data_IF_209815269298
#
_entry.id   IF_209815269298
#
_cell.length_a   1.000
_cell.length_b   1.000
_cell.length_c   1.000
_cell.angle_alpha   90.00
_cell.angle_beta   90.00
_cell.angle_gamma   90.00
#
_symmetry.space_group_name_H-M   'P 1'
#
loop_
_entity.id
_entity.type
_entity.pdbx_description
1 polymer ?
#
# COMPACT_ATOMS: atom_id res chain seq x y z
N UNK A 1 -0.65 -2.20 8.55
CA UNK A 1 0.08 -2.59 6.65
C UNK A 1 -0.05 -4.48 6.58
N UNK A 2 -0.15 -5.06 7.78
CA UNK A 2 0.17 -6.64 7.34
C UNK A 2 -1.31 -7.05 7.51
N UNK A 3 -2.14 -6.54 7.85
CA UNK A 3 -4.47 -6.80 7.55
C UNK A 3 -4.52 -6.58 5.95
N UNK A 4 -3.85 -4.91 5.61
CA UNK A 4 -3.50 -4.28 4.15
C UNK A 4 -3.18 -5.20 3.13
N UNK A 5 -1.64 -5.80 3.73
CA UNK A 5 -0.92 -6.79 2.78
C UNK A 5 -1.79 -8.10 2.39
N UNK A 6 -2.23 -8.29 3.00
CA UNK A 6 -3.14 -9.82 3.21
C UNK A 6 -4.39 -9.57 2.01
N UNK A 7 -5.41 -8.45 2.68
CA UNK A 7 -5.97 -8.03 1.30
C UNK A 7 -5.68 -7.79 0.19
N UNK A 8 -4.99 -6.89 0.07
CA UNK A 8 -3.95 -6.60 -1.49
C UNK A 8 -3.43 -8.12 -2.38
N UNK A 9 -3.27 -8.88 -1.85
CA UNK A 9 -2.75 -10.45 -1.99
C UNK A 9 -4.07 -10.86 -2.66
N UNK A 10 -4.75 -10.94 -1.49
CA UNK A 10 -6.25 -11.83 -2.06
C UNK A 10 -6.47 -11.08 -3.02
N UNK A 11 -7.15 -9.97 -3.25
CA UNK A 11 -7.73 -8.93 -4.44
C UNK A 11 -6.89 -9.40 -5.44
N UNK A 12 -5.84 -9.17 -5.69
CA UNK A 12 -4.61 -9.47 -6.59
C UNK A 12 -4.84 -10.83 -6.91
N UNK A 13 -4.86 -12.22 -6.27
CA UNK A 13 -4.62 -13.34 -6.96
C UNK A 13 -5.92 -14.30 -7.34
N UNK A 14 -6.81 -14.06 -6.10
CA UNK A 14 -7.95 -14.59 -6.58
C UNK A 14 -9.24 -13.49 -6.64
N UNK A 15 -9.04 -11.94 -7.01
CA UNK A 15 -9.92 -11.26 -7.65
C UNK A 15 -9.55 -11.25 -9.00
N UNK A 16 -8.71 -10.79 -9.45
CA UNK A 16 -8.33 -9.74 -10.78
C UNK A 16 -7.73 -10.84 -11.45
N UNK A 17 -6.93 -11.94 -10.92
CA UNK A 17 -5.55 -12.31 -12.17
C UNK A 17 -6.83 -13.36 -12.52
N UNK A 18 -7.96 -13.82 -12.31
CA UNK A 18 -8.89 -15.07 -12.82
C UNK A 18 -9.80 -14.26 -13.18
N UNK A 19 -10.32 -13.01 -13.05
CA UNK A 19 -11.55 -12.17 -13.64
C UNK A 19 -10.34 -11.80 -15.22
N UNK A 20 -9.01 -11.99 -15.05
CA UNK A 20 -8.20 -11.76 -16.43
C UNK A 20 -8.42 -12.55 -17.19
N UNK A 21 -8.32 -13.63 -16.54
CA UNK A 21 -8.35 -15.30 -17.05
C UNK A 21 -9.51 -15.35 -17.97
N UNK A 22 -10.79 -15.09 -17.63
CA UNK A 22 -12.07 -15.41 -18.14
C UNK A 22 -11.96 -14.55 -19.18
N UNK A 23 -11.51 -13.35 -19.78
CA UNK A 23 -11.49 -12.69 -20.57
C UNK A 23 -10.23 -12.23 -21.47
N UNK A 24 -9.31 -13.05 -20.97
CA UNK A 24 -8.31 -13.15 -22.14
C UNK A 24 -8.55 -14.37 -22.71
N UNK A 25 -8.11 -14.68 -24.50
CA UNK A 25 -7.82 -15.70 -25.18
C UNK A 25 -6.30 -16.20 -24.74
N UNK A 26 -5.91 -15.34 -23.97
CA UNK A 26 -4.39 -16.39 -23.82
C UNK A 26 -4.10 -15.92 -21.89
N UNK A 27 -3.10 -16.94 -21.84
CA UNK A 27 -3.13 -17.09 -20.29
C UNK A 27 -2.15 -15.31 -19.56
N UNK A 28 -2.84 -14.97 -18.92
CA UNK A 28 -2.69 -13.60 -18.29
C UNK A 28 -1.21 -13.04 -17.36
N UNK A 29 -0.82 -14.46 -17.33
CA UNK A 29 0.30 -14.27 -16.52
C UNK A 29 1.39 -13.35 -17.04
N UNK A 30 2.04 -13.55 -18.50
CA UNK A 30 3.08 -12.74 -18.41
C UNK A 30 2.43 -11.07 -17.95
N UNK A 31 1.73 -10.71 -18.50
CA UNK A 31 0.80 -9.68 -18.17
C UNK A 31 0.88 -9.08 -17.13
N UNK A 32 0.74 -9.94 -16.01
CA UNK A 32 1.09 -9.92 -14.47
C UNK A 32 2.37 -9.76 -14.51
N UNK A 33 3.16 -10.63 -14.87
CA UNK A 33 4.90 -9.87 -14.68
C UNK A 33 5.23 -8.38 -15.07
N UNK A 34 4.64 -8.23 -16.05
CA UNK A 34 4.59 -6.83 -17.01
C UNK A 34 4.00 -6.05 -16.03
N UNK A 35 2.95 -6.43 -14.85
CA UNK A 35 2.54 -5.34 -14.11
C UNK A 35 3.68 -5.30 -12.79
N UNK A 36 4.08 -6.27 -12.22
CA UNK A 36 5.49 -6.24 -11.59
C UNK A 36 6.29 -5.61 -11.81
N UNK A 37 6.55 -5.71 -13.31
CA UNK A 37 7.98 -4.80 -14.05
C UNK A 37 7.75 -3.24 -13.62
N UNK A 38 6.25 -2.91 -14.38
CA UNK A 38 5.76 -1.21 -14.17
C UNK A 38 5.53 -1.06 -13.19
N UNK A 39 5.31 -1.92 -11.92
CA UNK A 39 5.40 -1.35 -10.37
C UNK A 39 7.32 -0.58 -9.84
N UNK A 40 7.72 -1.90 -10.60
CA UNK A 40 9.27 -1.43 -10.29
C UNK A 40 9.53 -0.22 -10.86
N UNK A 41 9.37 0.12 -11.99
CA UNK A 41 9.66 1.21 -12.87
C UNK A 41 8.72 2.62 -12.30
N UNK A 42 7.67 2.23 -11.99
CA UNK A 42 7.06 3.45 -11.46
C UNK A 42 7.61 3.73 -10.01
N UNK A 43 8.09 2.71 -8.84
CA UNK A 43 8.57 2.86 -7.66
C UNK A 43 10.34 3.65 -7.92
N UNK A 44 10.76 3.24 -8.71
CA UNK A 44 12.23 3.94 -9.56
C UNK A 44 11.86 5.21 -9.68
N UNK A 45 11.03 5.83 -10.44
CA UNK A 45 10.48 6.95 -11.44
C UNK A 45 10.13 8.10 -10.05
N UNK A 46 8.74 7.37 -9.01
CA UNK A 46 8.90 8.25 -7.89
C UNK A 46 10.22 8.45 -6.94
N UNK A 47 10.97 7.99 -6.76
CA UNK A 47 12.19 7.93 -5.92
C UNK A 47 13.22 8.94 -7.02
N UNK A 48 13.04 9.08 -8.32
CA UNK A 48 13.83 9.94 -9.19
C UNK A 48 13.13 11.64 -9.11
N UNK A 49 11.62 11.44 -9.02
CA UNK A 49 10.83 12.47 -8.64
C UNK A 49 10.79 13.26 -7.81
N UNK A 50 11.05 12.43 -6.62
CA UNK A 50 10.83 12.73 -5.01
C UNK A 50 12.51 12.57 -4.74
N UNK A 51 13.10 13.54 -4.80
CA UNK A 51 14.67 13.63 -4.46
C UNK A 51 14.16 14.32 -2.89
N UNK A 52 14.55 13.57 -1.60
CA UNK A 52 15.18 13.69 -0.58
C UNK A 52 14.44 14.99 0.29
N UNK A 53 13.79 15.96 -0.34
CA UNK A 53 13.19 17.66 0.27
C UNK A 53 12.10 17.31 0.86
N UNK A 54 11.93 16.32 1.22
CA UNK A 54 10.67 16.25 2.11
C UNK A 54 10.79 15.89 3.55
N UNK A 55 12.33 15.88 3.82
CA UNK A 55 12.49 16.07 4.95
C UNK A 55 12.71 16.96 5.95
N UNK A 56 12.28 18.20 5.32
CA UNK A 56 12.35 19.77 5.90
C UNK A 56 11.00 19.98 6.61
N UNK A 57 9.75 18.79 6.07
CA UNK A 57 8.21 19.40 6.51
C UNK A 57 7.54 18.47 7.81
N UNK A 58 8.38 17.75 8.03
CA UNK A 58 8.44 16.98 9.40
C UNK A 58 8.58 17.76 10.39
N UNK A 59 9.51 18.30 10.72
CA UNK A 59 10.01 19.14 12.00
C UNK A 59 8.67 20.29 12.21
N UNK A 60 8.01 19.84 12.70
CA UNK A 60 6.91 20.82 13.15
C UNK A 60 6.69 20.11 14.73
N UNK A 61 7.97 20.45 15.71
CA UNK A 61 7.63 20.86 17.39
C UNK A 61 7.10 19.56 18.28
N UNK A 62 8.84 19.37 18.95
CA UNK A 62 8.02 18.98 20.59
C UNK A 62 8.25 17.60 20.58
N UNK A 63 9.33 17.09 21.26
CA UNK A 63 8.97 16.38 22.21
C UNK A 63 10.13 16.25 22.96
N UNK A 64 10.24 16.94 24.11
CA UNK A 64 10.44 16.94 25.84
C UNK A 64 11.93 16.46 26.08
N UNK A 65 12.57 17.79 25.91
CA UNK A 65 13.36 18.12 27.28
C UNK A 65 13.05 17.44 28.62
N UNK A 66 13.19 15.67 28.86
CA UNK A 66 13.30 14.77 30.40
C UNK A 66 14.36 14.25 30.09
N UNK A 67 15.41 14.67 30.05
CA UNK A 67 16.67 14.36 30.78
C UNK A 67 16.62 14.51 32.67
N UNK A 68 16.36 13.87 32.95
CA UNK A 68 16.30 13.65 34.53
C UNK A 68 17.67 14.12 35.20
N UNK A 69 17.48 15.52 35.66
CA UNK A 69 18.91 16.10 36.23
C UNK A 69 19.80 15.07 37.64
N UNK A 70 18.86 13.99 38.42
CA UNK A 70 19.30 13.75 39.54
C UNK A 70 20.28 12.74 39.60
N UNK A 71 20.82 11.95 38.80
CA UNK A 71 22.29 11.37 39.11
C UNK A 71 24.00 11.88 38.75
N UNK A 72 23.25 12.78 40.01
CA UNK A 72 24.97 13.68 39.83
C UNK A 72 25.74 13.98 41.46
N UNK A 73 25.63 12.66 41.85
CA UNK A 73 26.57 12.15 43.24
C UNK A 73 26.75 10.80 43.63
N UNK A 74 27.72 10.27 43.44
CA UNK A 74 28.41 8.98 44.12
C UNK A 74 28.98 8.77 42.37
N UNK A 75 30.08 8.82 41.94
CA UNK A 75 31.55 7.93 42.89
C UNK A 75 32.74 9.04 42.60
N UNK A 76 33.28 9.51 43.34
CA UNK A 76 34.35 9.77 43.43
C UNK A 76 35.57 8.39 43.31
N UNK A 77 36.86 8.95 42.91
CA UNK A 77 37.74 7.85 43.08
C UNK A 77 37.90 6.44 43.57
N UNK A 78 38.44 5.74 41.85
CA UNK A 78 39.68 5.10 41.27
C UNK A 78 40.45 5.63 40.47
N UNK A 79 41.93 6.20 40.29
CA UNK A 79 42.74 6.10 39.76
C UNK A 79 43.76 5.21 39.06
N UNK A 80 43.79 4.97 37.70
CA UNK A 80 45.23 4.53 37.08
C UNK A 80 45.48 3.32 36.41
N UNK A 81 45.92 3.42 35.33
CA UNK A 81 46.98 2.06 34.52
C UNK A 81 46.33 1.20 34.17
N UNK A 82 46.23 1.18 32.83
CA UNK A 82 46.34 -0.15 31.72
C UNK A 82 46.18 0.13 30.45
N UNK A 83 46.46 -0.57 29.68
CA UNK A 83 46.79 -0.24 27.92
C UNK A 83 45.87 -1.38 27.24
N UNK A 84 45.56 -0.49 26.14
CA UNK A 84 45.00 -1.29 24.87
C UNK A 84 43.42 -1.52 24.64
N UNK A 85 42.62 0.12 24.35
CA UNK A 85 41.48 -0.31 23.51
C UNK A 85 41.77 -0.89 21.93
N UNK A 86 41.62 -2.08 22.28
CA UNK A 86 40.97 -3.10 21.07
C UNK A 86 39.68 -1.99 20.57
N UNK A 87 39.73 -1.46 19.37
CA UNK A 87 39.01 -0.65 18.86
C UNK A 87 38.32 -1.94 17.51
N UNK A 88 36.80 -2.40 18.64
CA UNK A 88 36.18 -3.19 17.92
C UNK A 88 35.24 -2.73 16.78
N UNK A 89 35.57 -3.22 15.74
CA UNK A 89 34.63 -2.40 14.45
C UNK A 89 33.49 -3.25 14.68
N UNK A 90 32.64 -2.65 15.31
CA UNK A 90 31.01 -3.40 15.53
C UNK A 90 30.36 -2.39 14.42
N UNK A 91 30.53 -2.73 13.29
CA UNK A 91 29.95 -2.22 11.98
C UNK A 91 28.92 -3.55 11.74
N UNK A 92 27.57 -3.51 13.03
CA UNK A 92 26.40 -4.12 12.68
C UNK A 92 25.39 -3.01 11.93
N UNK A 93 25.16 -3.48 11.07
CA UNK A 93 24.22 -2.69 9.57
C UNK A 93 23.00 -2.68 10.64
N UNK A 94 22.70 -1.65 11.01
CA UNK A 94 20.93 -1.52 11.94
C UNK A 94 20.20 -1.73 10.37
N UNK A 95 19.20 -2.43 11.01
CA UNK A 95 18.12 -2.40 9.94
C UNK A 95 17.32 -1.39 9.04
N UNK A 96 17.98 -0.50 8.29
CA UNK A 96 17.73 0.38 7.66
C UNK A 96 16.18 0.85 7.95
N UNK A 97 16.35 1.54 9.29
CA UNK A 97 14.45 2.19 9.60
C UNK A 97 14.74 3.23 8.07
N UNK A 98 13.34 2.52 7.61
CA UNK A 98 12.56 3.19 6.52
C UNK A 98 12.23 4.57 6.71
N UNK A 99 12.72 5.68 6.15
CA UNK A 99 12.14 7.11 6.39
C UNK A 99 10.95 7.27 6.27
N UNK A 100 10.86 8.69 6.51
CA UNK A 100 9.53 9.34 5.83
C UNK A 100 9.02 9.36 4.47
N UNK A 101 10.08 9.35 3.77
CA UNK A 101 10.13 9.53 2.20
C UNK A 101 10.29 7.84 1.85
N UNK A 102 10.27 7.35 2.51
CA UNK A 102 9.89 5.68 1.71
C UNK A 102 8.63 5.05 2.21
N UNK A 103 7.80 5.61 3.01
CA UNK A 103 6.36 5.59 3.59
C UNK A 103 6.03 5.91 2.61
N UNK A 104 5.99 7.60 2.05
CA UNK A 104 5.48 8.14 1.08
C UNK A 104 5.68 7.98 -0.30
N UNK A 105 6.83 7.21 -0.44
CA UNK A 105 6.68 6.07 -1.73
C UNK A 105 5.61 5.40 -1.70
N UNK A 106 5.50 4.53 -0.85
CA UNK A 106 4.94 3.53 -0.82
C UNK A 106 3.55 3.63 -0.85
N UNK A 107 2.87 4.85 -0.40
CA UNK A 107 1.32 5.72 -0.68
C UNK A 107 1.47 6.31 -2.34
N UNK A 108 2.40 6.77 -2.83
CA UNK A 108 2.15 6.99 -3.82
C UNK A 108 2.40 5.80 -4.90
N UNK A 109 2.67 4.70 -4.96
CA UNK A 109 2.68 3.46 -5.61
C UNK A 109 1.45 2.91 -5.30
N UNK A 110 0.87 3.27 -3.67
CA UNK A 110 -0.42 2.56 -3.27
C UNK A 110 -1.79 2.96 -4.52
N UNK A 111 -1.55 4.24 -4.22
CA UNK A 111 -2.75 5.06 -4.92
C UNK A 111 -2.59 4.85 -6.74
N UNK A 112 -1.36 4.96 -7.80
CA UNK A 112 -1.29 4.81 -8.52
C UNK A 112 -1.83 3.23 -9.01
N UNK A 113 -1.48 2.70 -7.98
CA UNK A 113 -2.46 1.14 -8.75
C UNK A 113 -3.60 1.20 -8.10
N UNK A 114 -4.09 1.66 -7.30
CA UNK A 114 -5.57 1.52 -6.76
C UNK A 114 -6.55 2.56 -7.92
N UNK A 115 -5.89 3.69 -8.80
CA UNK A 115 -6.44 4.08 -9.88
C UNK A 115 -6.51 3.27 -10.69
N UNK A 116 -5.52 2.49 -11.12
CA UNK A 116 -5.26 1.49 -12.30
C UNK A 116 -6.33 0.81 -12.30
N UNK A 117 -6.68 -0.10 -10.93
CA UNK A 117 -7.82 -1.46 -10.61
C UNK A 117 -9.25 -0.59 -10.80
N UNK A 118 -9.72 0.53 -10.67
CA UNK A 118 -10.81 1.64 -10.90
C UNK A 118 -10.81 1.47 -12.39
N UNK A 119 -9.91 1.65 -13.28
CA UNK A 119 -10.58 1.74 -14.54
C UNK A 119 -11.55 0.57 -15.07
N UNK A 120 -11.54 -0.51 -14.88
CA UNK A 120 -12.47 -1.38 -15.46
C UNK A 120 -13.84 -1.05 -14.81
N UNK A 121 -13.87 -0.12 -13.60
CA UNK A 121 -15.51 0.16 -13.19
C UNK A 121 -16.29 0.74 -13.83
N UNK A 122 -16.44 0.34 -14.80
CA UNK A 122 -17.97 1.10 -15.91
C UNK A 122 -18.98 1.10 -14.65
N UNK A 123 -19.33 0.46 -13.53
CA UNK A 123 -20.99 0.57 -13.16
C UNK A 123 -21.55 1.82 -12.36
N UNK A 124 -20.39 2.41 -11.93
CA UNK A 124 -20.71 3.69 -11.36
C UNK A 124 -22.00 4.61 -12.46
N UNK A 125 -21.88 4.33 -13.65
CA UNK A 125 -22.66 4.83 -14.57
C UNK A 125 -23.71 4.25 -15.33
N UNK A 126 -23.73 2.34 -14.59
CA UNK A 126 -24.67 1.77 -15.28
C UNK A 126 -26.31 2.34 -14.53
N UNK A 127 -27.26 2.74 -15.40
CA UNK A 127 -28.73 3.08 -14.92
C UNK A 127 -29.25 1.85 -14.69
N UNK A 128 -29.55 1.17 -13.29
CA UNK A 128 -30.20 0.82 -12.36
C UNK A 128 -31.27 0.81 -11.56
N UNK A 129 -32.47 -0.55 -11.36
CA UNK A 129 -33.61 -0.37 -10.11
C UNK A 129 -32.59 0.53 -8.64
N UNK A 130 -33.56 1.23 -8.31
CA UNK A 130 -33.13 1.74 -6.81
C UNK A 130 -32.44 0.94 -5.70
N UNK A 131 -33.07 -0.11 -5.77
CA UNK A 131 -32.88 -1.46 -5.13
C UNK A 131 -31.76 -2.25 -4.78
N UNK A 132 -31.81 -2.34 -6.40
CA UNK A 132 -30.29 -2.67 -6.78
C UNK A 132 -28.95 -1.73 -6.34
N UNK A 133 -29.36 -0.77 -6.85
CA UNK A 133 -28.21 0.31 -6.71
C UNK A 133 -28.01 0.88 -4.98
N UNK A 134 -29.10 0.43 -4.40
CA UNK A 134 -28.39 0.67 -2.57
C UNK A 134 -27.77 -0.60 -2.28
N UNK A 135 -27.62 -1.90 -2.48
CA UNK A 135 -26.83 -3.20 -2.45
C UNK A 135 -25.26 -2.34 -2.81
N UNK A 136 -25.61 -2.11 -4.59
CA UNK A 136 -24.28 -2.20 -4.99
C UNK A 136 -23.41 -0.64 -4.38
N UNK A 137 -24.54 0.14 -4.24
CA UNK A 137 -23.42 1.32 -3.17
C UNK A 137 -22.92 0.73 -1.53
N UNK A 138 -23.62 0.02 -0.66
CA UNK A 138 -23.25 -0.41 -0.01
C UNK A 138 -21.56 -1.44 -0.36
N UNK A 139 -21.97 -1.99 -0.74
CA UNK A 139 -20.54 -2.68 -1.32
C UNK A 139 -19.47 -2.12 -2.37
N UNK A 140 -19.96 -0.61 -3.02
CA UNK A 140 -18.87 0.05 -3.81
C UNK A 140 -17.84 0.96 -2.02
N UNK A 141 -19.07 1.31 -1.40
CA UNK A 141 -18.79 1.98 -0.28
C UNK A 141 -17.65 1.14 0.67
N UNK A 142 -17.92 0.33 1.00
CA UNK A 142 -17.07 -0.76 1.84
C UNK A 142 -15.71 -1.00 1.28
N UNK A 143 -15.70 -1.56 0.00
CA UNK A 143 -14.69 -1.51 -1.13
C UNK A 143 -13.71 -0.42 -1.08
N UNK A 144 -14.24 0.96 -1.44
CA UNK A 144 -13.57 2.12 -1.58
C UNK A 144 -13.04 2.62 -0.03
N UNK A 145 -13.91 2.31 1.06
CA UNK A 145 -13.38 2.29 2.49
C UNK A 145 -12.12 1.41 2.48
N UNK A 146 -11.73 0.23 2.26
CA UNK A 146 -10.81 -0.48 2.37
C UNK A 146 -9.38 0.03 1.67
N UNK A 147 -9.74 0.27 0.28
CA UNK A 147 -8.64 0.76 -0.24
C UNK A 147 -8.03 2.02 -0.11
N UNK A 148 -9.36 3.26 0.46
CA UNK A 148 -8.85 4.29 1.18
C UNK A 148 -7.97 3.80 2.47
N UNK A 149 -8.31 3.13 3.28
CA UNK A 149 -7.62 2.45 4.41
C UNK A 149 -6.20 1.86 3.69
N UNK A 150 -5.89 1.28 2.68
CA UNK A 150 -4.67 0.92 1.99
C UNK A 150 -3.87 1.90 1.64
N UNK A 151 -4.28 3.18 1.38
CA UNK A 151 -3.74 4.12 0.96
C UNK A 151 -3.32 5.16 2.40
N UNK A 152 -4.15 5.48 3.48
CA UNK A 152 -3.99 6.16 4.46
C UNK A 152 -2.73 5.23 5.22
N UNK A 153 -2.88 4.47 5.33
CA UNK A 153 -1.85 3.63 6.34
C UNK A 153 -0.20 3.91 5.97
N UNK A 154 0.29 3.52 4.73
CA UNK A 154 1.53 4.49 4.66
C UNK A 154 1.75 5.79 5.02
N UNK A 155 0.81 6.70 4.52
CA UNK A 155 0.78 8.23 4.08
C UNK A 155 0.89 8.38 5.89
N UNK A 156 -0.11 7.36 6.88
CA UNK A 156 0.19 7.61 8.42
C UNK A 156 1.59 7.43 9.12
N UNK A 157 2.06 6.49 8.60
CA UNK A 157 3.92 5.81 8.90
C UNK A 157 4.79 6.59 8.73
N UNK A 158 4.15 7.46 7.33
CA UNK A 158 5.00 8.62 6.63
C UNK A 158 4.65 10.04 8.01
N UNK A 159 3.52 10.20 8.33
CA UNK A 159 3.28 11.59 8.73
C UNK A 159 2.99 11.97 10.54
N UNK A 160 2.65 10.06 10.44
CA UNK A 160 2.56 10.15 12.04
C UNK A 160 1.33 11.21 12.61
N UNK A 161 0.04 11.50 11.58
CA UNK A 161 -0.85 12.05 11.61
C UNK A 161 -2.23 11.55 11.22
N UNK A 162 -3.26 10.66 12.39
CA UNK A 162 -4.14 10.02 11.94
C UNK A 162 -5.49 10.77 11.14
N UNK A 163 -5.22 11.87 11.67
CA UNK A 163 -6.49 13.33 10.48
C UNK A 163 -6.16 13.66 9.26
N UNK A 164 -4.55 13.60 9.15
CA UNK A 164 -4.04 14.57 7.64
C UNK A 164 -3.72 12.66 6.83
N UNK A 165 -3.47 11.48 7.65
CA UNK A 165 -3.17 10.48 6.50
C UNK A 165 -4.86 10.24 5.99
N UNK A 166 -5.73 10.03 6.75
CA UNK A 166 -7.33 9.56 6.63
C UNK A 166 -7.62 10.32 5.54
N UNK A 167 -7.68 11.53 5.69
CA UNK A 167 -8.05 12.94 5.05
C UNK A 167 -7.42 13.15 3.53
N UNK A 168 -6.13 12.76 3.45
CA UNK A 168 -5.55 12.69 2.13
C UNK A 168 -5.73 11.00 1.41
N UNK A 169 -5.58 10.37 2.06
CA UNK A 169 -5.84 8.92 1.69
C UNK A 169 -7.46 8.86 1.28
N UNK A 170 -8.35 9.44 1.45
CA UNK A 170 -10.15 9.65 1.25
C UNK A 170 -9.76 10.81 0.38
N UNK A 171 -8.73 11.53 0.02
CA UNK A 171 -9.42 12.10 -1.17
C UNK A 171 -8.32 11.45 -2.32
N UNK A 172 -7.25 10.88 -1.94
CA UNK A 172 -6.86 10.07 -3.28
C UNK A 172 -7.33 9.35 -3.68
N UNK A 173 -8.50 8.15 -2.70
CA UNK A 173 -9.10 7.44 -3.00
C UNK A 173 -10.28 7.58 -3.88
N UNK A 174 -10.92 8.70 -3.22
CA UNK A 174 -12.00 9.55 -3.70
C UNK A 174 -11.67 10.10 -5.27
N UNK A 175 -10.71 10.75 -5.67
CA UNK A 175 -10.22 11.04 -6.97
C UNK A 175 -9.98 9.55 -7.96
N UNK A 176 -9.23 8.65 -7.22
CA UNK A 176 -9.13 7.66 -8.32
C UNK A 176 -10.04 6.87 -8.34
N UNK A 177 -11.33 7.02 -7.76
CA UNK A 177 -12.17 6.54 -8.15
C UNK A 177 -13.17 7.36 -9.06
N UNK A 178 -13.41 8.27 -9.53
CA UNK A 178 -14.05 9.30 -10.49
C UNK A 178 -12.76 9.48 -12.02
N UNK A 179 -11.96 9.65 -11.43
CA UNK A 179 -10.60 9.17 -12.68
C UNK A 179 -10.68 8.19 -13.24
N UNK A 180 -10.62 6.86 -12.31
CA UNK A 180 -10.91 5.49 -13.09
C UNK A 180 -11.96 5.45 -13.62
N UNK A 181 -13.46 5.71 -13.00
CA UNK A 181 -14.42 4.99 -14.10
C UNK A 181 -14.66 6.51 -15.11
N UNK A 182 -14.52 7.23 -14.99
CA UNK A 182 -14.32 8.38 -16.40
C UNK A 182 -13.61 7.80 -17.23
N UNK A 183 -11.91 7.59 -17.13
CA UNK A 183 -11.22 7.06 -17.96
C UNK A 183 -11.50 5.87 -18.57
N UNK A 184 -12.23 5.01 -17.74
CA UNK A 184 -12.93 3.36 -17.66
C UNK A 184 -14.04 3.14 -18.73
N UNK A 185 -14.82 4.50 -19.15
CA UNK A 185 -15.68 4.54 -19.58
C UNK A 185 -15.06 4.92 -21.19
N UNK A 186 -14.49 6.42 -21.25
CA UNK A 186 -14.41 6.62 -21.97
C UNK A 186 -12.80 6.11 -23.02
N UNK A 187 -12.15 5.02 -22.27
CA UNK A 187 -11.77 4.17 -22.69
C UNK A 187 -12.47 2.52 -23.87
N UNK A 188 -13.60 2.26 -23.04
CA UNK A 188 -14.13 1.34 -23.25
C UNK A 188 -15.70 1.80 -24.82
N UNK A 189 -15.96 3.02 -24.57
CA UNK A 189 -17.01 3.11 -24.92
C UNK A 189 -17.62 3.62 -26.45
N UNK A 190 -16.35 3.19 -27.32
CA UNK A 190 -16.16 2.95 -28.97
C UNK A 190 -15.69 1.99 -29.23
N UNK A 191 -15.09 0.53 -28.31
CA UNK A 191 -14.86 -1.03 -28.73
C UNK A 191 -16.23 -1.57 -28.69
N UNK A 192 -16.19 -2.57 -29.45
CA UNK A 192 -17.00 -3.75 -29.65
C UNK A 192 -16.57 -4.87 -28.25
N UNK A 193 -17.64 -5.72 -27.76
CA UNK A 193 -17.42 -6.25 -26.85
C UNK A 193 -16.26 -6.86 -26.80
N UNK A 194 -15.54 -7.58 -28.03
CA UNK A 194 -14.29 -8.38 -27.80
C UNK A 194 -13.07 -7.81 -27.28
N UNK A 195 -13.04 -6.29 -27.34
CA UNK A 195 -11.88 -5.66 -27.90
C UNK A 195 -12.40 -4.53 -25.99
N UNK A 196 -13.50 -5.17 -25.29
CA UNK A 196 -13.33 -4.09 -24.19
C UNK A 196 -13.38 -5.37 -23.42
N UNK A 197 -13.47 -6.32 -23.64
CA UNK A 197 -12.99 -7.42 -22.57
C UNK A 197 -11.83 -8.04 -22.70
N UNK A 198 -11.12 -7.83 -24.02
CA UNK A 198 -9.45 -7.51 -23.95
C UNK A 198 -8.78 -6.36 -23.41
N UNK A 199 -9.41 -5.45 -23.47
CA UNK A 199 -8.52 -4.31 -22.66
C UNK A 199 -9.07 -4.28 -20.98
N UNK A 200 -10.24 -4.91 -20.41
CA UNK A 200 -10.49 -5.48 -18.89
C UNK A 200 -9.30 -6.57 -18.69
N UNK A 201 -9.43 -7.21 -19.21
CA UNK A 201 -8.54 -8.41 -18.88
C UNK A 201 -6.94 -8.14 -19.32
N UNK A 202 -6.31 -7.43 -19.74
CA UNK A 202 -4.99 -6.57 -20.26
C UNK A 202 -5.20 -5.98 -18.77
N UNK A 203 -6.24 -4.81 -18.39
CA UNK A 203 -5.81 -3.99 -17.15
C UNK A 203 -5.87 -4.89 -15.60
N UNK A 204 -6.74 -5.92 -16.04
CA UNK A 204 -6.58 -6.47 -14.28
C UNK A 204 -5.45 -7.44 -14.70
N UNK A 205 -4.69 -8.13 -15.60
CA UNK A 205 -3.51 -9.05 -15.20
C UNK A 205 -2.10 -8.49 -14.96
N UNK A 206 -2.26 -6.46 -15.69
CA UNK A 206 -1.20 -6.08 -14.69
C UNK A 206 -1.41 -5.72 -13.77
N UNK A 207 -2.52 -5.23 -13.09
CA UNK A 207 -3.09 -4.58 -12.29
C UNK A 207 -2.86 -5.86 -11.01
N UNK A 208 -3.15 -6.61 -11.20
CA UNK A 208 -3.03 -7.95 -10.39
C UNK A 208 -1.51 -8.02 -9.63
N UNK A 209 -0.19 -7.64 -10.78
CA UNK A 209 0.60 -7.85 -10.53
C UNK A 209 1.26 -6.89 -9.70
N UNK A 210 0.90 -5.12 -9.90
CA UNK A 210 1.06 -4.31 -9.36
C UNK A 210 0.84 -4.44 -7.63
N UNK A 211 -0.14 -5.07 -7.74
CA UNK A 211 -1.00 -4.55 -6.16
C UNK A 211 -0.20 -6.06 -5.58
N UNK A 212 0.21 -6.93 -6.00
CA UNK A 212 0.87 -8.55 -5.48
C UNK A 212 2.02 -7.97 -5.00
N UNK A 213 3.28 -6.64 -5.76
CA UNK A 213 3.99 -6.37 -5.64
C UNK A 213 3.92 -5.34 -4.40
N UNK A 214 3.03 -4.31 -4.52
CA UNK A 214 3.16 -3.30 -3.19
C UNK A 214 2.55 -4.23 -2.26
N UNK A 215 2.04 -5.51 -2.09
CA UNK A 215 1.74 -6.23 -0.60
C UNK A 215 2.85 -6.42 -0.13
N UNK A 216 3.38 -7.34 -1.10
CA UNK A 216 4.95 -7.95 -0.47
C UNK A 216 5.54 -7.42 -0.65
N UNK A 217 6.08 -5.88 -0.94
CA UNK A 217 7.41 -5.47 -0.65
C UNK A 217 6.98 -4.17 0.07
N UNK A 218 5.59 -3.25 -0.56
CA UNK A 218 5.70 -2.01 0.37
C UNK A 218 4.73 -2.13 1.52
N UNK A 219 4.09 -3.58 1.80
CA UNK A 219 3.39 -3.29 2.74
C UNK A 219 3.62 -4.47 4.02
N UNK A 220 3.99 -5.06 3.61
CA UNK A 220 4.11 -6.82 4.47
C UNK A 220 5.97 -6.59 4.53
N UNK A 221 6.65 -6.08 3.92
CA UNK A 221 8.41 -6.35 4.33
C UNK A 221 8.41 -5.19 5.27
N UNK A 222 7.24 -3.86 4.81
CA UNK A 222 7.40 -2.71 6.05
C UNK A 222 6.96 -2.98 7.32
N UNK A 223 5.72 -4.00 7.45
CA UNK A 223 5.39 -4.12 8.48
C UNK A 223 6.57 -5.10 9.59
N UNK A 224 6.70 -5.88 8.68
CA UNK A 224 8.44 -6.57 9.61
C UNK A 224 9.36 -6.01 10.06
N UNK A 225 9.81 -4.86 8.98
CA UNK A 225 10.70 -3.83 9.29
C UNK A 225 10.56 -2.59 10.69
N UNK A 226 8.82 -2.02 10.41
CA UNK A 226 8.83 -1.28 11.59
C UNK A 226 8.83 -2.02 12.87
N UNK A 227 8.09 -3.05 13.35
CA UNK A 227 7.67 -3.93 14.41
C UNK A 227 8.94 -4.59 14.63
N UNK A 228 10.23 -5.06 14.95
CA UNK A 228 11.19 -6.08 15.07
C UNK A 228 11.22 -6.93 15.79
N UNK A 229 10.41 -6.15 16.66
CA UNK A 229 9.93 -7.30 18.32
C UNK A 229 8.54 -8.19 18.33
N UNK A 230 7.78 -7.90 17.51
CA UNK A 230 6.55 -8.73 17.01
C UNK A 230 6.40 -8.96 15.73
N UNK A 231 7.54 -9.44 15.00
CA UNK A 231 7.66 -10.07 13.97
C UNK A 231 6.43 -11.53 14.11
N UNK A 232 6.55 -11.73 14.79
CA UNK A 232 5.22 -13.33 15.20
C UNK A 232 4.19 -12.61 14.58
N UNK A 233 3.38 -11.44 14.82
CA UNK A 233 2.14 -10.99 14.72
C UNK A 233 2.25 -10.49 13.36
N UNK A 234 2.74 -10.12 12.37
CA UNK A 234 3.00 -9.90 11.01
C UNK A 234 2.18 -11.15 9.90
N UNK A 235 2.00 -12.49 10.44
CA UNK A 235 2.11 -13.22 10.02
C UNK A 235 0.08 -13.19 9.90
N UNK A 236 0.30 -13.33 11.08
CA UNK A 236 -0.92 -13.45 11.79
C UNK A 236 -2.06 -12.40 11.65
N UNK A 237 -1.49 -11.49 11.53
CA UNK A 237 -2.45 -9.99 11.01
C UNK A 237 -2.27 -10.37 9.15
N UNK A 238 -1.74 -10.52 8.56
CA UNK A 238 -1.82 -10.74 7.69
C UNK A 238 -2.31 -11.49 6.75
N UNK A 239 -2.98 -12.96 7.34
CA UNK A 239 -3.92 -14.32 7.30
C UNK A 239 -5.32 -13.49 7.46
N UNK A 240 -5.70 -12.53 8.44
CA UNK A 240 -6.54 -11.75 8.71
C UNK A 240 -6.97 -11.04 7.87
N UNK A 241 -6.01 -10.33 6.89
CA UNK A 241 -6.77 -9.13 5.84
C UNK A 241 -7.21 -10.37 4.79
N UNK A 242 -6.50 -12.07 4.59
CA UNK A 242 -6.60 -12.75 3.84
C UNK A 242 -8.36 -13.30 3.44
N UNK A 243 -8.49 -13.48 5.36
CA UNK A 243 -9.42 -14.46 5.83
C UNK A 243 -10.94 -13.25 5.93
N UNK A 244 -10.45 -11.49 6.37
CA UNK A 244 -11.43 -10.96 5.89
C UNK A 244 -12.84 -10.69 4.84
N UNK A 245 -11.37 -10.64 3.64
CA UNK A 245 -11.91 -10.42 2.29
C UNK A 245 -12.62 -11.99 1.78
N UNK A 246 -11.71 -13.00 2.56
CA UNK A 246 -12.08 -14.44 1.25
C UNK A 246 -13.81 -14.84 1.94
N UNK A 247 -13.91 -14.56 3.63
CA UNK A 247 -15.00 -14.27 4.03
C UNK A 247 -16.30 -13.41 3.03
N UNK A 248 -15.70 -11.85 2.81
CA UNK A 248 -16.58 -10.75 2.19
C UNK A 248 -17.37 -11.62 0.53
N UNK A 249 -16.50 -12.28 0.04
CA UNK A 249 -16.16 -12.52 -0.91
C UNK A 249 -16.89 -14.07 -1.51
N UNK A 250 -17.45 -15.19 -0.12
CA UNK A 250 -18.29 -15.71 0.07
C UNK A 250 -19.97 -15.63 0.28
N UNK A 251 -19.64 -14.21 1.25
CA UNK A 251 -21.27 -13.44 1.27
C UNK A 251 -21.69 -12.69 0.19
N UNK A 252 -20.72 -12.74 -0.97
CA UNK A 252 -21.34 -12.04 -1.96
C UNK A 252 -21.50 -12.67 -3.18
N UNK A 253 -21.15 -13.59 -3.04
CA UNK A 253 -21.63 -14.97 -4.54
C UNK A 253 -23.18 -15.37 -3.89
#
# INVERSE_FOLDING_TARGET
MSVAAGVLIYSSLYTLLPAANTRLEFTPLPLFFVGVILNLLLSRLVHYLTPEQLSGLGGGEENTKLVNPDNRRQEADVENYGATTLRQPHDQAQPESVTASGFLQIGIQTTVAMCLHKLPGKWLFSGGDPRVGFTVFCAISLHNFTDGVMIALPLYAATQSAPMAFGYGACMGGVSQILGGVFGVLAVTNLDQQYEDLFIGIVFAVVSGMMCLIAIQGLLLQALRQYPDQQRLVPFYFFVGIFIVGLSSLLGN
#
